data_IF_365255860636
#
_entry.id   IF_365255860636
#
_cell.length_a   1.000
_cell.length_b   1.000
_cell.length_c   1.000
_cell.angle_alpha   90.00
_cell.angle_beta   90.00
_cell.angle_gamma   90.00
#
_symmetry.space_group_name_H-M   'P 1'
#
loop_
_entity.id
_entity.type
_entity.pdbx_description
1 polymer ?
#
# COMPACT_ATOMS: atom_id res chain seq x y z
N UNK A 1 37.04 -18.16 -33.60
CA UNK A 1 36.06 -18.33 -33.21
C UNK A 1 35.45 -18.35 -31.70
N UNK A 2 35.11 -17.02 -30.84
CA UNK A 2 34.75 -17.22 -29.73
C UNK A 2 33.31 -18.12 -29.35
N UNK A 3 33.33 -19.06 -28.85
CA UNK A 3 32.45 -19.80 -28.00
C UNK A 3 31.15 -18.89 -27.59
N UNK A 4 30.01 -18.94 -27.80
CA UNK A 4 29.11 -17.86 -27.11
C UNK A 4 28.30 -19.23 -26.44
N UNK A 5 28.98 -19.01 -25.14
CA UNK A 5 29.02 -19.30 -24.06
C UNK A 5 27.28 -19.43 -24.00
N UNK A 6 26.39 -20.37 -23.97
CA UNK A 6 24.52 -20.30 -23.79
C UNK A 6 24.72 -20.61 -22.18
N UNK A 7 23.65 -19.40 -22.04
CA UNK A 7 23.77 -19.52 -20.22
C UNK A 7 22.74 -20.81 -19.76
N UNK A 8 23.45 -21.04 -18.97
CA UNK A 8 22.90 -22.19 -18.74
C UNK A 8 21.46 -22.05 -17.87
N UNK A 9 20.57 -23.24 -18.26
CA UNK A 9 19.39 -22.64 -18.39
C UNK A 9 18.87 -23.10 -16.77
N UNK A 10 18.29 -21.25 -16.50
CA UNK A 10 18.50 -21.32 -14.68
C UNK A 10 17.13 -22.22 -14.37
N UNK A 11 16.02 -22.60 -15.18
CA UNK A 11 14.85 -23.06 -14.76
C UNK A 11 14.87 -24.58 -14.62
N UNK A 12 16.26 -25.38 -15.13
CA UNK A 12 16.36 -26.84 -15.15
C UNK A 12 16.66 -27.25 -13.49
N UNK A 13 16.53 -25.95 -12.90
CA UNK A 13 17.07 -26.36 -11.09
C UNK A 13 15.85 -26.21 -10.33
N UNK A 14 14.87 -25.44 -10.59
CA UNK A 14 13.60 -24.88 -10.11
C UNK A 14 12.66 -26.22 -9.98
N UNK A 15 12.37 -26.40 -8.81
CA UNK A 15 10.77 -27.42 -8.36
C UNK A 15 9.64 -26.99 -9.09
N UNK A 16 9.28 -27.00 -10.23
CA UNK A 16 8.12 -26.42 -10.64
C UNK A 16 6.95 -27.17 -10.35
N UNK A 17 6.11 -27.05 -9.71
CA UNK A 17 4.61 -27.98 -9.38
C UNK A 17 3.85 -28.04 -10.68
N UNK A 18 3.15 -28.68 -10.61
CA UNK A 18 2.48 -28.84 -11.62
C UNK A 18 1.76 -28.17 -12.50
N UNK A 19 0.86 -27.63 -11.54
CA UNK A 19 0.25 -26.33 -12.31
C UNK A 19 0.82 -25.45 -13.22
N UNK A 20 2.30 -24.85 -12.67
CA UNK A 20 3.27 -24.11 -13.66
C UNK A 20 3.25 -24.70 -14.90
N UNK A 21 4.20 -25.95 -15.04
CA UNK A 21 4.12 -27.17 -15.70
C UNK A 21 3.01 -27.38 -16.79
N UNK A 22 2.15 -27.42 -15.99
CA UNK A 22 0.73 -27.54 -17.38
C UNK A 22 0.55 -25.96 -17.96
N UNK A 23 0.47 -25.13 -16.99
CA UNK A 23 0.23 -23.85 -18.20
C UNK A 23 0.93 -23.17 -18.71
N UNK A 24 2.67 -23.41 -18.36
CA UNK A 24 3.79 -22.76 -19.28
C UNK A 24 4.72 -24.05 -19.75
N UNK A 25 4.87 -23.61 -21.19
CA UNK A 25 6.26 -24.53 -21.14
C UNK A 25 7.64 -23.87 -20.77
N UNK A 26 8.48 -24.54 -20.70
CA UNK A 26 9.70 -24.36 -19.93
C UNK A 26 10.45 -23.02 -20.93
N UNK A 27 10.20 -22.96 -21.70
CA UNK A 27 10.87 -21.95 -22.75
C UNK A 27 9.76 -20.38 -22.91
N UNK A 28 8.72 -20.84 -22.37
CA UNK A 28 7.95 -19.69 -22.19
C UNK A 28 7.96 -19.10 -20.43
N UNK A 29 8.50 -19.81 -19.69
CA UNK A 29 9.25 -19.70 -18.21
C UNK A 29 10.10 -18.63 -18.15
N UNK A 30 11.01 -19.35 -18.57
CA UNK A 30 12.46 -18.77 -19.24
C UNK A 30 12.25 -17.15 -19.39
N UNK A 31 11.53 -16.41 -20.96
CA UNK A 31 11.09 -15.40 -21.42
C UNK A 31 10.23 -15.05 -19.99
N UNK A 32 9.31 -15.25 -19.36
CA UNK A 32 8.96 -14.92 -18.31
C UNK A 32 9.73 -14.10 -17.03
N UNK A 33 10.69 -14.95 -16.81
CA UNK A 33 11.97 -14.77 -15.73
C UNK A 33 12.47 -13.52 -16.09
N UNK A 34 13.22 -13.76 -17.49
CA UNK A 34 14.35 -12.67 -18.29
C UNK A 34 13.38 -11.40 -18.71
N UNK A 35 12.51 -11.55 -19.22
CA UNK A 35 11.77 -9.88 -19.37
C UNK A 35 10.80 -9.42 -18.51
N UNK A 36 10.13 -10.02 -18.00
CA UNK A 36 8.70 -9.58 -16.88
C UNK A 36 9.44 -9.60 -15.96
N UNK A 37 9.96 -10.70 -14.94
CA UNK A 37 10.48 -10.94 -13.72
C UNK A 37 11.83 -10.52 -13.65
N UNK A 38 12.88 -10.31 -13.84
CA UNK A 38 13.77 -9.92 -14.34
C UNK A 38 14.92 -10.09 -12.63
N UNK A 39 14.40 -9.12 -11.83
CA UNK A 39 15.04 -8.45 -10.63
C UNK A 39 14.28 -9.55 -9.23
N UNK A 40 13.68 -10.82 -9.40
CA UNK A 40 13.03 -11.83 -9.10
C UNK A 40 13.92 -12.89 -8.56
N UNK A 41 13.71 -12.99 -7.31
CA UNK A 41 14.69 -14.15 -6.51
C UNK A 41 13.82 -15.92 -7.31
N UNK A 42 14.82 -16.93 -7.06
CA UNK A 42 13.70 -18.23 -7.42
C UNK A 42 12.75 -18.38 -6.59
N UNK A 43 12.41 -17.98 -5.75
CA UNK A 43 11.16 -18.47 -4.99
C UNK A 43 10.13 -17.05 -5.27
N UNK A 44 10.52 -15.63 -5.35
CA UNK A 44 9.46 -14.84 -5.95
C UNK A 44 9.15 -15.00 -6.90
N UNK A 45 9.66 -15.83 -8.42
CA UNK A 45 9.52 -16.17 -9.37
C UNK A 45 9.09 -17.17 -9.29
N UNK A 46 9.08 -18.38 -8.47
CA UNK A 46 8.09 -19.89 -8.36
C UNK A 46 7.03 -19.23 -7.75
N UNK A 47 6.92 -17.99 -6.77
CA UNK A 47 5.12 -17.88 -6.47
C UNK A 47 4.70 -17.08 -7.52
N UNK A 48 4.87 -15.76 -8.18
CA UNK A 48 4.63 -15.40 -8.99
C UNK A 48 4.27 -16.09 -10.44
N UNK A 49 5.03 -17.17 -10.96
CA UNK A 49 4.48 -18.19 -11.95
C UNK A 49 3.28 -19.52 -11.48
N UNK A 50 3.56 -19.75 -10.03
CA UNK A 50 2.51 -20.30 -10.04
C UNK A 50 0.90 -19.40 -9.82
N UNK A 51 1.03 -18.10 -8.98
CA UNK A 51 -0.35 -17.55 -9.29
C UNK A 51 -1.01 -17.09 -10.37
N UNK A 52 0.00 -17.46 -11.38
CA UNK A 52 -0.33 -17.06 -12.77
C UNK A 52 -1.30 -18.19 -13.31
N UNK A 53 -0.78 -19.63 -13.35
CA UNK A 53 -0.71 -20.38 -13.51
C UNK A 53 -2.17 -20.84 -12.67
N UNK A 54 -2.08 -20.86 -11.55
CA UNK A 54 -3.62 -21.22 -10.72
C UNK A 54 -4.63 -20.39 -10.51
N UNK A 55 -4.81 -19.04 -11.42
CA UNK A 55 -5.17 -18.23 -11.76
C UNK A 55 -6.12 -18.02 -13.16
N UNK A 56 -5.14 -18.96 -14.06
CA UNK A 56 -5.02 -19.05 -15.60
C UNK A 56 -4.74 -17.35 -15.62
N UNK A 57 -4.24 -16.62 -15.55
CA UNK A 57 -3.77 -15.15 -15.85
C UNK A 57 -2.06 -15.13 -16.27
N UNK A 58 -2.24 -14.34 -17.65
CA UNK A 58 -1.37 -14.78 -18.95
C UNK A 58 -0.42 -13.27 -18.26
N UNK A 59 0.84 -13.11 -17.99
CA UNK A 59 1.55 -12.02 -17.98
C UNK A 59 1.80 -11.37 -18.78
N UNK A 60 1.76 -11.95 -20.21
CA UNK A 60 1.89 -11.19 -21.51
C UNK A 60 0.82 -10.50 -21.73
N UNK A 61 -0.18 -10.59 -21.28
CA UNK A 61 -1.36 -9.83 -21.49
C UNK A 61 -1.87 -9.22 -20.42
N UNK A 62 -0.53 -8.44 -19.84
CA UNK A 62 -0.54 -7.56 -18.49
C UNK A 62 -1.43 -8.28 -17.44
N UNK A 63 -2.16 -9.04 -17.10
CA UNK A 63 -3.25 -9.69 -16.48
C UNK A 63 -2.77 -9.53 -14.83
N UNK A 64 -1.55 -10.02 -15.06
CA UNK A 64 -0.94 -10.11 -13.44
C UNK A 64 0.68 -9.36 -13.59
N UNK A 65 1.32 -8.85 -12.53
CA UNK A 65 2.18 -7.76 -12.91
C UNK A 65 3.34 -8.83 -11.32
N UNK A 66 4.42 -8.50 -11.73
CA UNK A 66 5.39 -9.13 -10.84
C UNK A 66 5.99 -7.17 -10.17
N UNK A 67 6.06 -6.35 -9.03
CA UNK A 67 6.95 -5.57 -9.01
C UNK A 67 7.87 -5.63 -8.05
N UNK A 68 9.02 -5.03 -7.99
CA UNK A 68 10.17 -5.47 -6.84
C UNK A 68 10.51 -4.09 -6.64
N UNK A 69 10.23 -2.81 -5.62
CA UNK A 69 11.23 -1.92 -4.55
C UNK A 69 11.63 -2.32 -4.06
N UNK A 70 13.51 -2.26 -4.29
CA UNK A 70 14.19 -2.57 -3.35
C UNK A 70 14.15 -4.16 -2.95
N UNK A 71 14.10 -4.13 -1.38
CA UNK A 71 14.13 -5.61 -0.87
C UNK A 71 12.26 -6.30 -1.14
N UNK A 72 11.58 -4.93 -1.05
CA UNK A 72 9.87 -5.74 -1.02
C UNK A 72 9.28 -5.85 -2.81
N UNK A 73 8.51 -7.03 -2.73
CA UNK A 73 8.56 -7.74 -3.99
C UNK A 73 6.80 -7.64 -3.72
N UNK A 74 5.91 -7.77 -4.81
CA UNK A 74 4.85 -7.07 -4.72
C UNK A 74 4.10 -7.94 -6.04
N UNK A 75 3.05 -8.97 -5.75
CA UNK A 75 1.93 -9.14 -7.00
C UNK A 75 1.18 -8.74 -7.56
N UNK A 76 0.55 -7.90 -8.39
CA UNK A 76 -0.12 -6.78 -8.57
C UNK A 76 -1.27 -7.46 -9.80
N UNK A 77 -2.54 -7.76 -9.60
CA UNK A 77 -2.93 -8.30 -10.68
C UNK A 77 -3.96 -7.12 -11.52
N UNK A 78 -4.06 -6.44 -12.42
CA UNK A 78 -4.69 -6.10 -13.39
C UNK A 78 -6.34 -5.64 -12.84
N UNK A 79 -6.87 -4.77 -13.43
CA UNK A 79 -8.27 -4.31 -13.59
C UNK A 79 -8.41 -5.44 -14.65
N UNK A 80 -8.00 -5.37 -15.57
CA UNK A 80 -8.22 -5.97 -16.88
C UNK A 80 -8.56 -7.34 -16.66
N UNK A 81 -7.67 -8.07 -15.40
CA UNK A 81 -7.81 -9.67 -14.96
C UNK A 81 -8.90 -10.17 -14.42
N UNK A 82 -9.75 -9.20 -13.84
CA UNK A 82 -10.80 -9.55 -12.56
C UNK A 82 -12.37 -9.47 -14.19
N UNK A 83 -12.02 -7.95 -14.50
CA UNK A 83 -12.83 -8.63 -16.01
C UNK A 83 -12.52 -9.79 -17.23
N UNK A 84 -11.77 -9.84 -17.36
CA UNK A 84 -11.50 -11.03 -18.42
C UNK A 84 -11.96 -12.76 -17.31
N UNK A 85 -11.64 -12.64 -16.15
CA UNK A 85 -11.82 -13.82 -15.27
C UNK A 85 -13.32 -13.74 -14.88
N UNK A 86 -14.14 -13.03 -15.32
CA UNK A 86 -15.67 -12.46 -15.10
C UNK A 86 -16.27 -13.10 -16.47
N UNK A 87 -15.86 -12.88 -17.58
CA UNK A 87 -16.40 -13.11 -18.62
C UNK A 87 -15.99 -14.55 -18.91
N UNK A 88 -15.25 -15.63 -18.47
CA UNK A 88 -15.34 -16.94 -18.09
C UNK A 88 -16.45 -17.10 -17.67
N UNK A 89 -16.97 -16.79 -16.68
CA UNK A 89 -18.14 -17.44 -16.14
C UNK A 89 -19.51 -17.21 -17.11
N UNK A 90 -20.68 -18.64 -16.78
CA UNK A 90 -21.73 -18.31 -17.53
C UNK A 90 -22.22 -17.12 -16.87
N UNK A 91 -23.33 -16.47 -17.66
CA UNK A 91 -24.19 -15.66 -17.07
C UNK A 91 -23.66 -13.92 -17.03
N UNK A 92 -22.62 -14.07 -17.54
CA UNK A 92 -20.97 -12.68 -17.59
C UNK A 92 -22.60 -11.53 -18.59
N UNK A 93 -22.63 -10.60 -17.78
CA UNK A 93 -22.68 -9.12 -18.13
C UNK A 93 -21.88 -8.00 -17.89
N UNK A 94 -21.57 -7.20 -18.79
CA UNK A 94 -20.38 -6.16 -18.57
C UNK A 94 -21.00 -5.72 -17.25
N UNK A 95 -19.90 -4.85 -16.68
CA UNK A 95 -20.18 -4.32 -15.57
C UNK A 95 -20.77 -2.48 -15.69
N UNK A 96 -21.43 -1.68 -15.23
CA UNK A 96 -21.66 -0.49 -15.49
C UNK A 96 -21.31 0.22 -14.34
N UNK A 97 -20.14 1.19 -14.65
CA UNK A 97 -19.11 2.03 -13.85
C UNK A 97 -19.31 3.15 -14.43
N UNK A 98 -19.58 4.11 -13.11
CA UNK A 98 -19.81 5.38 -13.24
C UNK A 98 -18.73 6.49 -12.33
N UNK A 99 -18.41 7.82 -12.78
CA UNK A 99 -17.70 8.44 -11.68
C UNK A 99 -19.06 9.62 -11.39
N UNK A 100 -18.92 10.14 -9.76
CA UNK A 100 -19.62 10.76 -9.23
C UNK A 100 -18.99 12.13 -8.86
N UNK A 101 -19.69 13.29 -9.44
CA UNK A 101 -18.83 14.86 -9.08
C UNK A 101 -20.08 15.37 -8.30
N UNK A 102 -19.38 16.51 -8.14
CA UNK A 102 -19.65 17.51 -7.26
C UNK A 102 -21.20 18.22 -7.47
N UNK A 103 -21.20 18.22 -8.66
CA UNK A 103 -22.70 19.10 -9.19
C UNK A 103 -23.28 17.72 -10.12
N UNK A 104 -23.23 16.94 -9.58
CA UNK A 104 -24.11 16.14 -10.09
C UNK A 104 -25.52 15.63 -9.25
N UNK A 105 -26.76 14.80 -9.87
CA UNK A 105 -27.92 15.03 -8.88
C UNK A 105 -27.56 12.86 -8.33
N UNK A 106 -26.51 12.83 -7.46
CA UNK A 106 -26.40 11.60 -7.32
C UNK A 106 -26.91 11.29 -5.72
N UNK A 107 -28.49 10.09 -5.68
CA UNK A 107 -28.86 9.29 -4.69
C UNK A 107 -28.57 8.23 -4.55
N UNK A 108 -28.08 7.31 -2.96
CA UNK A 108 -27.80 6.09 -2.71
C UNK A 108 -28.94 5.96 -1.87
N UNK A 109 -29.58 4.55 -1.63
CA UNK A 109 -30.67 4.53 -0.62
C UNK A 109 -30.00 2.78 -0.21
N UNK A 110 -30.33 2.71 0.74
CA UNK A 110 -30.77 1.18 1.03
C UNK A 110 -32.15 -0.14 0.84
N UNK A 111 -31.80 -0.75 -0.46
CA UNK A 111 -32.97 -1.18 -0.65
C UNK A 111 -33.41 -2.23 0.93
N UNK A 112 -34.61 -1.58 1.38
CA UNK A 112 -35.78 -2.66 2.42
C UNK A 112 -35.76 -3.93 2.24
N UNK A 113 -35.84 -4.41 0.83
CA UNK A 113 -35.90 -6.40 0.27
C UNK A 113 -34.51 -6.94 0.68
N UNK A 114 -33.31 -6.19 0.26
CA UNK A 114 -32.73 -6.58 -0.22
C UNK A 114 -31.12 -6.59 0.93
N UNK A 115 -31.71 -5.86 1.75
CA UNK A 115 -30.90 -4.97 2.91
C UNK A 115 -29.19 -4.48 2.03
N UNK A 116 -29.67 -4.13 1.14
CA UNK A 116 -28.11 -3.85 -0.19
C UNK A 116 -28.34 -2.15 -0.71
N UNK A 117 -27.34 -1.59 -0.48
CA UNK A 117 -27.18 -0.03 -0.93
C UNK A 117 -27.33 -0.13 -2.73
N UNK A 118 -27.76 0.55 -3.12
CA UNK A 118 -28.35 0.94 -4.57
C UNK A 118 -28.06 2.20 -5.08
N UNK A 119 -28.17 2.69 -5.76
CA UNK A 119 -28.00 3.81 -6.53
C UNK A 119 -29.09 3.79 -7.22
N UNK A 120 -30.39 4.86 -6.72
CA UNK A 120 -31.33 5.63 -6.86
C UNK A 120 -31.57 6.40 -8.01
N UNK A 121 -30.62 7.45 -8.50
CA UNK A 121 -30.81 8.75 -9.08
C UNK A 121 -29.16 8.82 -9.02
N UNK A 122 -28.76 9.13 -10.61
CA UNK A 122 -27.18 9.76 -10.96
C UNK A 122 -27.81 10.40 -12.75
N UNK A 123 -28.08 12.18 -11.98
CA UNK A 123 -28.32 12.87 -13.38
C UNK A 123 -27.25 13.65 -13.31
N UNK A 124 -26.97 13.39 -14.56
CA UNK A 124 -25.56 14.25 -14.91
C UNK A 124 -25.75 15.81 -15.59
N UNK A 125 -25.84 16.84 -14.74
CA UNK A 125 -25.12 18.50 -15.63
C UNK A 125 -23.89 18.17 -15.81
N UNK A 126 -23.67 19.40 -16.84
CA UNK A 126 -22.56 20.14 -17.16
C UNK A 126 -22.18 21.38 -17.09
N UNK A 127 -21.22 22.14 -16.14
CA UNK A 127 -20.15 21.46 -15.80
C UNK A 127 -20.00 20.47 -14.41
N UNK A 128 -19.91 19.18 -14.58
CA UNK A 128 -19.84 18.26 -13.36
C UNK A 128 -19.10 18.70 -12.07
N UNK A 129 -18.02 19.62 -12.10
CA UNK A 129 -16.97 19.91 -10.99
C UNK A 129 -15.72 18.58 -10.58
N UNK A 130 -15.29 19.00 -10.01
CA UNK A 130 -14.53 17.61 -9.35
C UNK A 130 -15.45 16.25 -9.35
N UNK A 131 -14.23 15.01 -9.19
CA UNK A 131 -15.04 14.05 -8.88
C UNK A 131 -14.80 13.60 -7.20
N UNK A 132 -16.02 13.57 -6.53
CA UNK A 132 -16.12 12.90 -5.25
C UNK A 132 -16.42 11.82 -4.81
N UNK A 133 -16.77 10.68 -6.02
CA UNK A 133 -16.87 9.41 -6.05
C UNK A 133 -16.99 8.44 -7.14
N UNK A 134 -17.20 7.24 -6.92
CA UNK A 134 -17.45 6.58 -8.02
C UNK A 134 -18.34 5.34 -7.61
N UNK A 135 -19.34 4.81 -8.42
CA UNK A 135 -19.99 3.38 -8.23
C UNK A 135 -19.45 2.42 -9.55
N UNK A 136 -19.71 1.42 -9.08
CA UNK A 136 -19.97 0.10 -10.14
C UNK A 136 -20.89 -1.21 -9.77
N UNK A 137 -22.06 -1.05 -10.83
CA UNK A 137 -23.03 -2.13 -10.47
C UNK A 137 -22.71 -3.52 -11.66
N UNK A 138 -21.96 -4.16 -11.16
CA UNK A 138 -21.95 -5.49 -11.68
C UNK A 138 -23.45 -6.56 -12.20
N UNK A 139 -23.72 -7.02 -13.36
CA UNK A 139 -24.86 -7.52 -13.52
C UNK A 139 -24.27 -8.90 -13.97
N UNK A 140 -25.16 -10.07 -13.66
CA UNK A 140 -24.69 -11.33 -13.91
C UNK A 140 -26.19 -12.24 -13.94
N UNK A 141 -26.59 -13.14 -15.31
CA UNK A 141 -27.53 -13.88 -15.64
C UNK A 141 -28.16 -14.53 -14.10
N UNK A 142 -29.54 -14.66 -14.19
CA UNK A 142 -29.72 -15.52 -12.66
C UNK A 142 -29.23 -15.14 -11.17
N UNK A 143 -28.67 -14.35 -11.13
CA UNK A 143 -28.12 -13.43 -10.24
C UNK A 143 -28.60 -11.66 -9.92
N UNK A 144 -28.83 -11.44 -8.83
CA UNK A 144 -28.84 -9.59 -8.27
C UNK A 144 -28.07 -9.32 -8.57
N UNK A 145 -28.21 -7.88 -9.46
CA UNK A 145 -26.84 -7.07 -9.33
C UNK A 145 -26.39 -7.08 -8.19
N UNK A 146 -24.86 -6.58 -8.21
CA UNK A 146 -24.40 -5.77 -6.96
C UNK A 146 -23.82 -4.71 -7.05
N UNK A 147 -24.01 -3.82 -6.27
CA UNK A 147 -23.49 -2.38 -6.42
C UNK A 147 -22.67 -2.85 -5.47
N UNK A 148 -21.41 -1.66 -5.99
CA UNK A 148 -20.04 -1.15 -5.07
C UNK A 148 -20.23 0.55 -4.98
N UNK A 149 -20.15 1.40 -4.20
CA UNK A 149 -19.82 2.82 -4.23
C UNK A 149 -18.83 2.83 -3.40
N UNK A 150 -18.17 3.74 -3.80
CA UNK A 150 -17.06 4.45 -2.98
C UNK A 150 -16.95 5.82 -2.92
N UNK A 151 -16.74 6.33 -1.82
CA UNK A 151 -16.67 7.59 -1.84
C UNK A 151 -14.65 7.93 -1.97
N UNK A 152 -14.22 9.13 -2.43
CA UNK A 152 -13.06 9.57 -2.75
C UNK A 152 -11.99 9.84 -1.59
N UNK A 153 -12.91 9.69 0.31
CA UNK A 153 -12.38 9.87 1.17
C UNK A 153 -12.02 8.37 1.37
N UNK A 154 -12.30 7.31 1.09
CA UNK A 154 -11.95 5.81 1.07
C UNK A 154 -10.73 6.16 0.57
N UNK A 155 -10.30 6.49 -0.79
CA UNK A 155 -8.98 6.17 -1.61
C UNK A 155 -8.07 7.59 -0.96
N UNK A 156 -8.52 8.39 -0.03
CA UNK A 156 -7.52 9.94 -0.10
C UNK A 156 -5.91 9.03 0.27
N UNK A 157 -6.02 8.22 0.64
CA UNK A 157 -4.17 7.42 1.04
C UNK A 157 -3.48 7.50 -0.13
N UNK A 158 -4.24 6.79 -1.29
CA UNK A 158 -3.85 6.80 -2.41
C UNK A 158 -3.26 7.63 -3.69
N UNK A 159 -3.56 8.76 -2.96
CA UNK A 159 -3.52 10.14 -3.68
C UNK A 159 -1.92 10.72 -2.76
N UNK A 160 -1.53 9.65 -1.69
CA UNK A 160 -0.01 10.36 -1.18
C UNK A 160 0.93 9.37 -1.19
N UNK A 161 0.30 8.07 -1.73
CA UNK A 161 0.98 6.93 -1.82
C UNK A 161 1.81 6.81 -2.83
N UNK A 162 2.59 5.92 -3.05
CA UNK A 162 3.85 5.80 -4.04
C UNK A 162 3.47 5.87 -5.30
N UNK A 163 1.87 5.63 -5.98
CA UNK A 163 1.43 5.55 -7.06
C UNK A 163 0.30 7.04 -7.04
N UNK A 164 0.71 8.22 -6.40
CA UNK A 164 0.27 9.42 -5.97
C UNK A 164 0.14 10.05 -7.85
N UNK A 165 0.92 10.09 -8.39
CA UNK A 165 0.85 10.77 -9.64
C UNK A 165 -0.21 10.54 -10.45
N UNK A 166 -0.26 8.84 -10.43
CA UNK A 166 -1.03 8.36 -11.33
C UNK A 166 -2.80 8.32 -10.74
N UNK A 167 -2.85 8.31 -9.63
CA UNK A 167 -4.39 9.11 -8.79
C UNK A 167 -4.48 9.92 -9.07
N UNK A 168 -3.51 11.12 -9.22
CA UNK A 168 -4.07 12.79 -9.38
C UNK A 168 -4.26 12.70 -10.81
N UNK A 169 -3.54 12.42 -11.87
CA UNK A 169 -3.57 12.26 -13.45
C UNK A 169 -4.31 11.41 -14.07
N UNK A 170 -4.89 10.27 -13.70
CA UNK A 170 -6.03 9.40 -13.88
C UNK A 170 -7.24 9.21 -13.03
N UNK A 171 -7.30 9.51 -11.97
CA UNK A 171 -8.33 9.82 -11.21
C UNK A 171 -9.29 8.72 -11.56
N UNK A 172 -10.43 9.23 -12.46
CA UNK A 172 -11.33 8.72 -13.45
C UNK A 172 -11.46 7.30 -13.50
N UNK A 173 -9.93 7.08 -14.20
CA UNK A 173 -9.53 5.56 -14.35
C UNK A 173 -9.06 4.58 -13.16
N UNK A 174 -8.40 5.68 -12.40
CA UNK A 174 -8.31 4.52 -10.86
C UNK A 174 -9.56 4.24 -10.48
N UNK A 175 -10.45 5.26 -10.21
CA UNK A 175 -11.64 5.38 -9.02
C UNK A 175 -12.37 3.99 -9.65
N UNK A 176 -12.73 4.30 -11.29
CA UNK A 176 -13.28 3.28 -11.74
C UNK A 176 -12.80 1.88 -12.03
N UNK A 177 -11.25 1.46 -11.88
CA UNK A 177 -10.63 0.29 -11.84
C UNK A 177 -11.30 -0.13 -10.62
N UNK A 178 -11.07 0.57 -9.46
CA UNK A 178 -11.00 0.07 -7.88
C UNK A 178 -12.85 -0.67 -7.85
N UNK A 179 -13.59 0.49 -7.95
CA UNK A 179 -14.99 0.14 -7.79
C UNK A 179 -15.22 -1.46 -8.35
N UNK A 180 -14.75 -1.47 -9.80
CA UNK A 180 -15.08 -2.41 -10.52
C UNK A 180 -14.57 -3.56 -10.20
N UNK A 181 -13.60 -3.50 -9.90
CA UNK A 181 -12.84 -4.62 -9.37
C UNK A 181 -13.59 -5.03 -8.26
N UNK A 182 -14.00 -4.36 -7.27
CA UNK A 182 -14.76 -4.75 -6.20
C UNK A 182 -15.91 -5.16 -6.47
N UNK A 183 -16.60 -5.00 -7.57
CA UNK A 183 -17.82 -5.50 -7.44
C UNK A 183 -18.05 -6.61 -8.44
N UNK A 184 -17.12 -7.04 -9.32
CA UNK A 184 -16.62 -7.84 -10.09
C UNK A 184 -16.20 -9.28 -9.07
N UNK A 185 -15.64 -9.09 -8.27
CA UNK A 185 -15.19 -9.62 -6.89
C UNK A 185 -15.98 -10.56 -6.07
N UNK A 186 -17.25 -9.12 -6.15
CA UNK A 186 -18.77 -10.39 -4.67
C UNK A 186 -19.35 -10.71 -6.03
N UNK A 187 -19.35 -10.05 -7.06
CA UNK A 187 -20.93 -10.78 -8.09
C UNK A 187 -19.86 -12.33 -8.72
N UNK A 188 -18.76 -12.47 -9.25
CA UNK A 188 -18.46 -13.72 -9.47
C UNK A 188 -17.40 -14.40 -8.75
N UNK A 189 -17.76 -13.94 -7.90
CA UNK A 189 -16.87 -15.13 -6.19
C UNK A 189 -14.99 -15.04 -6.67
N UNK A 190 -14.35 -13.81 -7.34
CA UNK A 190 -13.27 -13.77 -7.76
C UNK A 190 -12.43 -13.80 -6.64
N UNK A 191 -11.96 -15.07 -5.80
CA UNK A 191 -10.88 -15.24 -4.77
C UNK A 191 -9.11 -15.17 -5.02
N UNK A 192 -9.29 -13.88 -5.81
CA UNK A 192 -7.53 -13.42 -6.04
C UNK A 192 -7.39 -11.88 -6.26
N UNK A 193 -6.31 -11.01 -5.87
CA UNK A 193 -6.13 -9.69 -5.05
C UNK A 193 -4.91 -9.38 -4.95
N UNK A 194 -4.12 -8.17 -4.95
CA UNK A 194 -2.90 -7.92 -4.67
C UNK A 194 -1.83 -8.53 -3.55
N UNK A 195 -0.98 -8.69 -3.53
CA UNK A 195 -0.02 -9.54 -1.96
C UNK A 195 0.98 -8.92 -2.04
N UNK A 196 2.07 -8.35 -1.01
CA UNK A 196 2.70 -8.50 -1.06
C UNK A 196 3.86 -9.64 -0.38
N UNK A 197 4.63 -9.73 -0.64
CA UNK A 197 5.72 -10.92 -0.18
C UNK A 197 6.38 -10.22 0.46
N UNK A 198 5.91 -10.75 1.59
CA UNK A 198 7.01 -10.63 2.37
C UNK A 198 8.54 -11.02 2.95
N UNK A 199 9.29 -10.46 3.32
CA UNK A 199 10.60 -11.21 3.09
C UNK A 199 10.63 -12.11 4.95
N UNK A 200 10.35 -13.67 4.75
CA UNK A 200 11.08 -14.00 5.93
C UNK A 200 12.52 -13.05 6.51
N UNK A 201 12.00 -12.64 7.45
CA UNK A 201 13.60 -12.28 8.00
C UNK A 201 14.48 -13.36 8.05
N UNK A 202 15.78 -13.15 7.44
CA UNK A 202 16.57 -14.39 7.63
C UNK A 202 16.68 -14.51 8.69
N UNK A 203 16.46 -14.89 9.76
CA UNK A 203 16.72 -15.83 10.50
C UNK A 203 18.17 -16.98 10.00
N UNK A 204 19.56 -15.38 9.79
CA UNK A 204 20.42 -16.62 9.63
C UNK A 204 20.63 -17.33 10.96
N UNK A 205 20.08 -18.90 10.30
CA UNK A 205 21.10 -19.69 11.50
C UNK A 205 22.76 -19.59 11.71
N UNK A 206 22.52 -19.00 13.03
CA UNK A 206 24.00 -18.89 13.69
C UNK A 206 24.67 -19.83 13.61
N UNK A 207 25.74 -19.86 12.41
CA UNK A 207 26.94 -20.94 12.62
C UNK A 207 27.30 -21.60 13.34
N UNK A 208 26.42 -23.18 13.86
CA UNK A 208 27.12 -23.98 14.80
C UNK A 208 28.34 -23.50 15.57
N UNK A 209 28.72 -22.80 16.33
CA UNK A 209 29.67 -22.95 17.54
C UNK A 209 29.66 -23.88 18.35
N UNK A 210 30.35 -24.93 18.67
CA UNK A 210 30.27 -25.66 19.61
C UNK A 210 30.16 -25.03 20.90
N UNK A 211 29.12 -24.74 21.99
CA UNK A 211 29.64 -23.86 23.20
C UNK A 211 30.14 -25.12 24.09
N UNK A 212 31.26 -24.75 24.69
CA UNK A 212 32.05 -25.27 26.17
C UNK A 212 31.09 -25.01 27.16
N UNK A 213 30.25 -26.36 27.95
CA UNK A 213 29.73 -26.39 29.22
C UNK A 213 30.12 -25.24 30.53
N UNK A 214 29.23 -24.12 30.34
CA UNK A 214 29.04 -22.86 32.04
C UNK A 214 27.84 -23.42 32.42
N UNK A 215 28.41 -23.43 34.04
CA UNK A 215 27.59 -23.74 35.24
C UNK A 215 26.71 -22.58 35.65
N UNK A 216 25.34 -22.93 36.00
CA UNK A 216 24.47 -22.14 36.59
C UNK A 216 24.62 -21.52 37.95
N UNK A 217 24.57 -20.07 37.94
CA UNK A 217 24.34 -19.62 39.10
C UNK A 217 23.96 -18.41 38.25
N UNK A 218 22.80 -17.39 39.08
CA UNK A 218 21.97 -16.37 38.60
C UNK A 218 22.50 -15.04 39.34
N UNK A 219 22.38 -14.09 38.53
CA UNK A 219 22.59 -12.89 38.83
C UNK A 219 22.40 -11.79 37.34
N UNK A 220 21.19 -11.12 37.64
CA UNK A 220 21.02 -9.49 37.38
C UNK A 220 20.93 -9.28 36.02
N UNK A 221 19.95 -8.61 35.34
CA UNK A 221 19.22 -7.88 34.50
C UNK A 221 20.71 -6.27 34.09
N UNK A 222 21.06 -6.57 32.57
CA UNK A 222 21.06 -5.56 32.11
C UNK A 222 21.19 -5.27 30.51
N UNK A 223 20.23 -4.22 30.31
CA UNK A 223 19.51 -3.50 28.98
C UNK A 223 20.20 -3.79 27.72
N UNK A 224 19.49 -3.89 26.50
CA UNK A 224 19.82 -4.02 25.67
C UNK A 224 19.13 -2.77 24.85
N UNK A 225 20.52 -2.36 23.69
CA UNK A 225 19.71 -1.34 22.76
C UNK A 225 20.61 -1.31 21.50
N UNK A 226 19.81 -0.97 20.41
CA UNK A 226 19.86 -1.70 18.77
C UNK A 226 21.16 -1.73 17.92
N UNK A 227 21.29 -2.16 17.03
CA UNK A 227 21.94 -2.21 15.40
C UNK A 227 21.18 -3.05 14.56
N UNK A 228 20.86 -2.72 13.46
CA UNK A 228 20.77 -1.48 12.34
C UNK A 228 20.05 -1.63 11.70
N UNK A 229 19.08 -0.53 10.85
CA UNK A 229 18.03 -0.69 9.76
C UNK A 229 18.66 0.19 8.62
N UNK A 230 18.27 0.10 7.42
CA UNK A 230 18.92 0.06 6.22
C UNK A 230 19.13 2.06 5.46
N UNK A 231 20.35 1.71 5.14
CA UNK A 231 20.99 3.14 4.85
C UNK A 231 19.25 4.44 4.08
N UNK A 232 19.10 4.87 5.24
CA UNK A 232 18.97 6.24 5.03
C UNK A 232 20.26 7.35 5.10
N UNK A 233 19.66 8.22 4.47
CA UNK A 233 21.14 9.27 5.23
C UNK A 233 20.91 9.41 6.83
N UNK A 234 22.59 9.53 7.12
CA UNK A 234 22.08 9.75 8.44
C UNK A 234 21.52 11.28 9.34
N UNK A 235 21.49 12.31 7.77
CA UNK A 235 20.37 13.63 7.89
C UNK A 235 18.91 12.89 7.98
N UNK A 236 18.67 12.59 7.30
CA UNK A 236 17.26 11.83 7.28
C UNK A 236 16.84 11.27 8.29
N UNK A 237 17.92 10.17 9.25
CA UNK A 237 17.44 9.39 10.47
C UNK A 237 17.70 10.64 11.41
N UNK A 238 18.73 11.57 11.68
CA UNK A 238 18.38 12.50 12.24
C UNK A 238 16.78 13.56 12.40
N UNK A 239 16.72 14.16 10.84
CA UNK A 239 15.35 14.55 10.85
C UNK A 239 13.92 13.86 11.60
N UNK A 240 14.11 12.99 11.17
CA UNK A 240 12.93 11.79 11.25
C UNK A 240 12.61 11.90 13.01
N UNK A 241 14.08 11.59 13.56
CA UNK A 241 13.86 11.60 14.97
C UNK A 241 13.24 12.83 15.78
N UNK A 242 13.96 14.11 15.00
CA UNK A 242 13.43 15.40 15.61
C UNK A 242 11.89 15.60 15.42
N UNK A 243 11.19 15.11 13.77
CA UNK A 243 10.20 15.24 13.64
C UNK A 243 9.11 14.96 14.79
N UNK A 244 9.82 13.72 15.12
CA UNK A 244 8.84 12.72 16.28
C UNK A 244 9.06 13.21 17.46
N UNK A 245 10.08 14.07 17.98
CA UNK A 245 9.82 15.01 19.60
C UNK A 245 9.09 15.89 19.30
N UNK A 246 9.04 16.75 18.22
CA UNK A 246 8.55 17.90 18.06
C UNK A 246 7.26 17.76 18.06
N UNK A 247 6.06 17.01 17.67
CA UNK A 247 5.38 15.88 17.80
C UNK A 247 5.10 15.67 19.27
N UNK A 248 5.77 15.23 19.79
CA UNK A 248 5.29 15.23 21.43
C UNK A 248 5.44 16.50 22.35
N UNK A 249 6.09 17.14 21.75
CA UNK A 249 6.33 19.00 22.58
C UNK A 249 4.96 19.21 22.10
N UNK A 250 4.54 19.48 20.61
CA UNK A 250 3.05 20.02 20.51
C UNK A 250 2.19 19.40 21.46
N UNK A 251 1.66 18.67 21.61
CA UNK A 251 1.39 17.35 22.63
C UNK A 251 1.33 18.30 24.30
N UNK A 252 2.12 18.37 24.28
CA UNK A 252 2.33 18.78 25.88
C UNK A 252 2.44 20.23 25.90
N UNK A 253 2.29 21.00 24.97
CA UNK A 253 1.83 21.96 24.75
C UNK A 253 -0.01 22.52 24.53
N UNK A 254 -0.76 21.08 24.28
CA UNK A 254 -1.80 21.19 24.11
C UNK A 254 -2.37 21.43 22.37
N UNK A 255 -1.43 21.67 21.88
CA UNK A 255 -1.74 21.85 20.51
C UNK A 255 -1.54 21.07 19.41
N UNK A 256 -2.96 20.12 19.28
CA UNK A 256 -3.23 18.83 19.02
C UNK A 256 -3.89 19.10 17.46
N UNK A 257 -4.05 20.35 17.21
CA UNK A 257 -4.68 20.17 15.68
C UNK A 257 -3.70 21.25 14.38
N UNK A 258 -3.88 20.65 13.48
CA UNK A 258 -3.25 21.27 12.20
C UNK A 258 -3.09 22.27 12.25
N UNK A 259 -4.36 23.11 12.59
CA UNK A 259 -4.18 24.59 12.60
C UNK A 259 -3.10 25.41 13.71
N UNK A 260 -3.49 24.98 14.97
CA UNK A 260 -2.70 25.22 15.92
C UNK A 260 -1.62 25.28 16.29
N UNK A 261 -0.69 23.95 15.19
CA UNK A 261 0.79 24.03 14.86
C UNK A 261 1.14 24.76 13.75
N UNK A 262 0.08 24.69 12.31
CA UNK A 262 0.32 26.01 11.69
C UNK A 262 0.53 27.72 12.20
N UNK A 263 -0.18 27.96 13.26
CA UNK A 263 0.04 29.17 13.60
C UNK A 263 0.98 29.07 14.24
N UNK A 264 1.42 28.42 15.18
CA UNK A 264 2.33 28.33 16.25
C UNK A 264 3.57 28.44 15.50
N UNK A 265 3.85 27.97 14.14
CA UNK A 265 5.10 27.86 13.30
C UNK A 265 4.72 29.62 12.25
N UNK A 266 3.85 29.54 12.17
CA UNK A 266 3.87 31.39 11.81
C UNK A 266 4.38 32.43 12.63
N UNK A 267 4.02 32.21 13.99
CA UNK A 267 4.21 33.06 14.85
C UNK A 267 5.77 33.11 14.99
N UNK A 268 6.40 31.91 15.33
CA UNK A 268 7.39 31.49 16.06
C UNK A 268 8.85 30.79 14.98
N UNK A 269 8.58 30.68 13.71
CA UNK A 269 9.28 29.95 12.87
C UNK A 269 9.02 30.95 11.73
N UNK A 270 8.97 31.79 11.25
CA UNK A 270 8.56 32.25 10.42
C UNK A 270 9.10 32.44 8.94
N UNK A 271 10.53 31.51 9.17
CA UNK A 271 11.29 31.86 7.61
C UNK A 271 12.08 29.91 7.81
N UNK A 272 10.94 28.96 8.30
CA UNK A 272 10.93 27.92 8.04
C UNK A 272 11.19 27.07 6.68
N UNK A 273 12.38 26.44 6.65
CA UNK A 273 12.69 26.16 5.19
C UNK A 273 12.73 24.56 5.01
N UNK A 274 11.88 23.68 5.96
CA UNK A 274 12.02 22.14 6.31
C UNK A 274 13.56 22.02 6.07
N UNK A 275 14.72 21.95 6.85
CA UNK A 275 16.14 21.98 6.91
C UNK A 275 16.31 21.67 8.70
N UNK A 276 17.08 20.05 8.22
CA UNK A 276 17.46 19.97 9.78
C UNK A 276 17.36 21.10 11.13
N UNK A 277 18.11 22.07 10.42
CA UNK A 277 18.55 23.05 11.48
C UNK A 277 17.08 23.94 11.93
N UNK A 278 16.36 23.62 10.70
CA UNK A 278 14.99 24.45 11.54
C UNK A 278 14.37 23.84 12.26
N UNK A 279 14.53 21.92 11.97
CA UNK A 279 13.20 21.18 13.12
C UNK A 279 14.13 21.46 14.36
N UNK A 280 15.83 21.39 14.15
CA UNK A 280 16.32 21.47 15.56
C UNK A 280 15.85 23.07 16.37
N UNK A 281 16.09 23.89 15.89
CA UNK A 281 15.63 25.10 16.62
C UNK A 281 14.00 25.84 16.51
N UNK A 282 13.26 24.47 16.00
CA UNK A 282 11.78 24.74 16.30
C UNK A 282 11.55 23.80 17.53
N UNK A 283 12.16 22.65 17.75
CA UNK A 283 12.28 21.65 18.61
C UNK A 283 12.93 22.35 20.52
N UNK A 284 13.90 23.19 20.16
CA UNK A 284 14.23 23.64 21.21
C UNK A 284 13.15 25.19 21.56
N UNK A 285 12.69 25.68 20.61
CA UNK A 285 11.63 26.81 20.95
C UNK A 285 10.39 26.00 21.75
N UNK A 286 10.26 24.97 21.25
CA UNK A 286 9.37 24.15 22.40
C UNK A 286 9.49 23.54 23.52
N UNK A 287 10.83 23.39 23.96
CA UNK A 287 11.33 23.32 25.43
C UNK A 287 11.48 24.22 25.74
N UNK A 288 12.17 25.56 25.53
CA UNK A 288 11.80 27.03 26.39
C UNK A 288 10.15 27.26 26.18
N UNK A 289 8.88 26.82 25.99
CA UNK A 289 7.69 26.89 26.07
C UNK A 289 7.48 26.03 27.25
N UNK A 290 7.75 24.90 27.08
CA UNK A 290 7.14 23.95 28.23
C UNK A 290 7.55 24.06 29.28
N UNK A 291 9.20 24.24 29.09
CA UNK A 291 9.80 24.61 30.81
C UNK A 291 8.84 26.33 31.21
N UNK A 292 8.83 26.78 30.33
CA UNK A 292 7.52 28.39 30.43
C UNK A 292 6.56 28.01 30.95
N UNK A 293 5.41 26.96 30.58
CA UNK A 293 4.22 26.37 31.43
C UNK A 293 4.37 25.82 32.55
N UNK A 294 5.46 25.18 32.83
CA UNK A 294 6.09 24.39 34.15
C UNK A 294 5.96 25.34 35.18
N UNK A 295 7.04 26.21 34.98
CA UNK A 295 7.29 27.41 36.07
C UNK A 295 6.05 28.20 36.34
N UNK A 296 5.58 28.41 35.30
CA UNK A 296 4.38 29.22 35.37
C UNK A 296 3.06 27.99 36.27
N UNK A 297 3.41 27.24 36.70
CA UNK A 297 2.15 26.21 36.67
C UNK A 297 3.01 25.95 38.29
N UNK A 298 3.71 25.81 38.60
CA UNK A 298 4.83 25.29 39.97
C UNK A 298 4.82 26.81 40.90
N UNK A 299 4.30 28.37 40.13
CA UNK A 299 4.60 28.96 40.91
C UNK A 299 2.61 29.55 41.23
N UNK A 300 2.34 28.98 40.97
CA UNK A 300 0.59 29.20 41.10
C UNK A 300 0.19 28.10 42.15
N UNK A 301 1.14 27.21 42.58
CA UNK A 301 1.13 26.62 43.43
C UNK A 301 1.61 26.93 44.88
N UNK A 302 2.41 27.61 45.27
CA UNK A 302 3.25 28.31 46.59
C UNK A 302 2.18 29.54 47.20
N UNK A 303 0.80 29.58 46.63
CA UNK A 303 -0.02 30.87 46.84
C UNK A 303 -1.23 30.44 47.63
N UNK A 304 -1.30 29.18 48.03
CA UNK A 304 -2.53 28.96 48.93
C UNK A 304 -2.17 28.80 50.57
#
# INVERSE_FOLDING_TARGET
MGGITLAKNQIATLPLTPEISDAFKPAVLEVIRTSIAPTATDQEFLLFAHKAASYGLDPFKNEIFFIKYGNTARIQFAAEAYLSKAREKDGFQPPDTQMVHENDEFKIAMNKETKEMEVVLHEIGFPRGKIIGAYSIAYRDGHRPVTVIMDIEEVDHMFKGQNKDNWTKWTSDMFGKHVQQRALKKQYGLEFGDEEIPQGAGEAIPEYKPQERKDITPQQEVIDQPESEPELSEEEIKMQKVVTDINKKFRQLGLTTKEQKNEYKEKHAPHFNSTLADYVGLSQLLDMHIEMQEAQAADGDSLE
#
